data_IF_258608810333
#
_entry.id   IF_258608810333
#
_cell.length_a   1.000
_cell.length_b   1.000
_cell.length_c   1.000
_cell.angle_alpha   90.00
_cell.angle_beta   90.00
_cell.angle_gamma   90.00
#
_symmetry.space_group_name_H-M   'P 1'
#
loop_
_entity.id
_entity.type
_entity.pdbx_description
1 polymer ?
#
# COMPACT_ATOMS: atom_id res chain seq x y z
N UNK A 1 20.15 -12.56 -0.11
CA UNK A 1 19.07 -11.92 -0.16
C UNK A 1 18.87 -10.84 -0.16
N UNK A 2 17.26 -9.88 -0.93
CA UNK A 2 16.99 -8.90 -1.41
C UNK A 2 15.99 -7.94 -0.10
N UNK A 3 16.72 -6.86 -0.61
CA UNK A 3 15.53 -5.93 0.69
C UNK A 3 14.48 -5.04 -0.64
N UNK A 4 13.50 -5.11 -0.37
CA UNK A 4 12.48 -4.20 -1.67
C UNK A 4 11.97 -3.23 -0.63
N UNK A 5 11.94 -2.14 -1.22
CA UNK A 5 11.14 -0.67 -0.31
C UNK A 5 9.96 -0.74 -2.12
N UNK A 6 8.60 -0.50 -1.03
CA UNK A 6 7.57 -0.39 -2.11
C UNK A 6 6.85 -1.64 -2.67
N UNK A 7 5.35 -1.55 -2.73
CA UNK A 7 4.90 -2.64 -3.77
C UNK A 7 5.66 -3.14 -4.79
N UNK A 8 5.91 -2.06 -5.83
CA UNK A 8 6.65 -2.23 -7.32
C UNK A 8 7.56 -3.16 -7.15
N UNK A 9 8.41 -2.89 -6.19
CA UNK A 9 9.84 -3.41 -5.93
C UNK A 9 9.65 -4.43 -5.24
N UNK A 10 8.86 -5.13 -4.15
CA UNK A 10 8.35 -6.19 -4.08
C UNK A 10 7.88 -7.26 -4.67
N UNK A 11 6.78 -6.84 -5.73
CA UNK A 11 6.68 -7.63 -6.92
C UNK A 11 7.56 -8.15 -7.89
N UNK A 12 8.57 -7.21 -8.47
CA UNK A 12 10.09 -6.87 -9.11
C UNK A 12 10.77 -8.39 -8.25
N UNK A 13 10.94 -8.43 -6.98
CA UNK A 13 12.01 -8.99 -6.64
C UNK A 13 11.33 -10.55 -6.54
N UNK A 14 10.19 -10.46 -5.98
CA UNK A 14 9.53 -11.66 -6.09
C UNK A 14 8.99 -12.66 -7.11
N UNK A 15 8.88 -11.96 -7.95
CA UNK A 15 9.10 -12.54 -9.80
C UNK A 15 10.07 -12.80 -9.89
N UNK A 16 11.60 -11.98 -9.84
CA UNK A 16 12.95 -12.78 -9.97
C UNK A 16 13.36 -13.59 -9.81
N UNK A 17 12.72 -14.03 -8.45
CA UNK A 17 13.26 -15.42 -7.54
C UNK A 17 12.37 -15.84 -6.93
N UNK A 18 12.14 -16.72 -6.60
CA UNK A 18 10.95 -17.72 -5.42
C UNK A 18 12.16 -18.42 -4.38
N UNK A 19 13.51 -18.41 -4.32
CA UNK A 19 13.96 -19.13 -3.72
C UNK A 19 15.41 -18.11 -2.76
N UNK A 20 15.64 -16.88 -3.05
CA UNK A 20 16.12 -15.84 -2.39
C UNK A 20 15.59 -15.31 -1.67
N UNK A 21 15.74 -15.31 -0.21
CA UNK A 21 14.55 -14.30 0.64
C UNK A 21 14.56 -12.59 0.73
N UNK A 22 13.44 -12.55 0.26
CA UNK A 22 13.20 -10.94 0.21
C UNK A 22 12.81 -10.43 1.32
N UNK A 23 12.97 -9.53 1.60
CA UNK A 23 12.52 -9.08 3.16
C UNK A 23 12.28 -7.57 2.26
N UNK A 24 10.97 -7.54 2.10
CA UNK A 24 9.92 -6.54 2.03
C UNK A 24 9.40 -4.97 3.21
N UNK A 25 9.59 -4.06 2.57
CA UNK A 25 9.15 -2.64 3.08
C UNK A 25 8.38 -1.82 2.39
N UNK A 26 6.39 -2.18 2.70
CA UNK A 26 5.73 -1.36 1.90
C UNK A 26 4.87 -0.93 3.01
N UNK A 27 4.74 0.71 3.13
CA UNK A 27 4.09 1.45 4.35
C UNK A 27 2.38 2.06 3.16
N UNK A 28 2.26 1.37 2.32
CA UNK A 28 1.59 1.76 1.44
C UNK A 28 -0.01 0.77 0.62
N UNK A 29 0.51 -0.56 1.27
CA UNK A 29 -0.69 -1.90 0.39
C UNK A 29 -0.48 -3.05 1.79
N UNK A 30 -1.45 -3.45 1.93
CA UNK A 30 -2.06 -4.61 2.85
C UNK A 30 -1.20 -5.91 1.05
N UNK A 31 -0.77 -6.74 2.33
CA UNK A 31 0.09 -7.88 1.30
C UNK A 31 -0.36 -9.00 1.03
N UNK A 32 -1.24 -9.19 2.01
CA UNK A 32 -2.53 -10.23 1.53
C UNK A 32 -3.63 -9.95 0.63
N UNK A 33 -4.09 -8.77 0.39
CA UNK A 33 -4.86 -8.40 -0.10
C UNK A 33 -4.37 -8.43 -1.85
N UNK A 34 -2.88 -7.82 -1.57
CA UNK A 34 -2.31 -7.70 -3.03
C UNK A 34 -1.51 -9.02 -3.56
N UNK A 35 -1.95 -10.35 -2.18
CA UNK A 35 -1.59 -11.54 -2.96
C UNK A 35 0.27 -11.78 -2.73
N UNK A 36 0.94 -11.34 -2.31
CA UNK A 36 1.99 -11.30 -2.10
C UNK A 36 2.76 -12.37 -1.11
N UNK A 37 1.56 -12.37 -0.20
CA UNK A 37 1.72 -13.44 1.57
C UNK A 37 0.52 -13.64 1.37
N UNK A 38 0.83 -15.50 1.67
CA UNK A 38 -0.82 -15.82 2.15
C UNK A 38 -1.27 -15.35 3.68
N UNK A 39 -0.47 -15.14 4.18
CA UNK A 39 -1.43 -14.35 6.04
C UNK A 39 0.25 -13.69 6.28
N UNK A 40 0.07 -12.84 7.64
CA UNK A 40 1.08 -12.20 7.82
C UNK A 40 1.89 -13.49 8.98
N UNK A 41 1.30 -14.00 9.98
CA UNK A 41 1.37 -15.41 10.59
C UNK A 41 2.30 -16.68 9.76
N UNK A 42 2.56 -16.73 8.81
CA UNK A 42 2.88 -17.82 7.59
C UNK A 42 2.58 -17.18 5.96
N UNK A 43 3.86 -16.51 5.88
CA UNK A 43 4.17 -15.89 4.62
C UNK A 43 3.53 -16.98 2.97
N UNK A 44 3.84 -18.24 3.36
CA UNK A 44 3.98 -19.30 2.21
C UNK A 44 4.46 -18.87 1.58
N UNK A 45 5.75 -18.24 1.47
CA UNK A 45 6.78 -18.19 0.61
C UNK A 45 8.06 -17.42 0.78
N UNK A 46 8.40 -17.26 -0.02
CA UNK A 46 10.24 -16.38 0.35
C UNK A 46 9.82 -14.66 0.52
N UNK A 47 8.79 -13.99 0.40
CA UNK A 47 8.79 -13.14 1.25
C UNK A 47 8.53 -13.21 2.88
N UNK A 48 8.90 -12.19 3.17
CA UNK A 48 8.60 -10.93 4.49
C UNK A 48 9.19 -10.32 4.77
N UNK A 49 9.01 -9.03 5.42
CA UNK A 49 9.34 -7.90 6.02
C UNK A 49 8.11 -7.03 6.98
N UNK A 50 7.80 -5.78 6.73
CA UNK A 50 7.69 -4.73 7.93
C UNK A 50 6.36 -4.23 6.68
N UNK A 51 4.73 -4.59 6.72
CA UNK A 51 3.80 -4.30 6.03
C UNK A 51 2.74 -3.10 6.94
N UNK A 52 2.41 -1.98 6.72
CA UNK A 52 1.43 -1.14 7.37
C UNK A 52 0.88 -0.57 6.43
N UNK A 53 -0.91 -0.87 5.87
CA UNK A 53 -1.67 -0.22 5.23
C UNK A 53 -2.28 0.64 6.29
N UNK A 54 -2.44 1.95 5.44
CA UNK A 54 -2.97 3.33 5.88
C UNK A 54 -3.65 3.92 5.35
N UNK A 55 -4.32 3.32 4.66
CA UNK A 55 -5.63 4.35 4.69
C UNK A 55 -6.38 5.24 4.43
N UNK A 56 -7.23 4.89 6.15
CA UNK A 56 -7.91 6.13 6.59
C UNK A 56 -6.72 7.27 6.95
N UNK A 57 -5.24 7.60 6.35
CA UNK A 57 -4.68 8.61 6.22
C UNK A 57 -4.82 9.55 5.18
N UNK A 58 -5.45 9.27 4.41
CA UNK A 58 -6.07 9.73 2.86
C UNK A 58 -7.37 10.50 3.32
N UNK A 59 -8.35 9.46 4.07
CA UNK A 59 -9.15 10.68 4.69
C UNK A 59 -9.18 11.41 5.52
N UNK A 60 -7.68 11.53 6.36
CA UNK A 60 -7.92 12.44 6.90
C UNK A 60 -7.18 13.54 6.82
N UNK A 61 -6.14 13.49 5.74
CA UNK A 61 -5.71 14.65 4.80
C UNK A 61 -6.75 15.06 4.11
N UNK A 62 -7.67 14.00 3.67
CA UNK A 62 -9.18 15.01 2.71
C UNK A 62 -9.91 16.41 3.90
N UNK A 63 -10.05 15.51 5.10
CA UNK A 63 -10.43 16.18 5.77
C UNK A 63 -9.82 17.33 6.43
N UNK A 64 -8.29 17.42 6.75
CA UNK A 64 -7.45 18.79 7.24
C UNK A 64 -7.88 19.64 6.18
N UNK A 65 -7.79 19.14 4.73
CA UNK A 65 -7.71 20.03 3.19
C UNK A 65 -9.13 20.96 3.69
N UNK A 66 -10.14 20.21 4.14
CA UNK A 66 -11.88 20.99 3.84
C UNK A 66 -11.37 21.92 5.30
N UNK A 67 -10.78 21.31 6.05
CA UNK A 67 -10.49 22.88 7.33
C UNK A 67 -9.77 23.69 7.15
N UNK A 68 -8.82 23.14 6.32
CA UNK A 68 -7.57 24.80 6.24
C UNK A 68 -8.01 25.45 4.97
N UNK A 69 -9.18 25.29 3.99
CA UNK A 69 -9.34 25.68 3.18
C UNK A 69 -11.45 26.01 2.96
N UNK A 70 -11.77 26.69 3.87
CA UNK A 70 -13.05 26.78 3.90
C UNK A 70 -14.06 26.86 2.64
N UNK A 71 -14.67 26.22 2.06
CA UNK A 71 -15.85 26.08 0.74
C UNK A 71 -15.29 25.81 -0.09
N UNK A 72 -14.05 24.48 0.01
CA UNK A 72 -13.62 23.90 -1.37
C UNK A 72 -14.98 22.97 -1.36
N UNK A 73 -15.41 22.79 -2.83
CA UNK A 73 -16.50 21.58 -3.05
C UNK A 73 -16.06 20.68 -4.17
N UNK A 74 -14.50 20.68 -4.66
CA UNK A 74 -14.24 19.58 -5.70
C UNK A 74 -12.80 19.29 -5.17
N UNK A 75 -12.26 18.58 -5.12
CA UNK A 75 -10.90 17.78 -4.67
C UNK A 75 -10.82 16.27 -5.99
N UNK A 76 -9.25 16.78 -6.71
CA UNK A 76 -9.04 15.71 -8.01
C UNK A 76 -7.95 14.89 -6.95
N UNK A 77 -8.07 13.61 -6.82
CA UNK A 77 -7.40 12.30 -6.86
C UNK A 77 -6.74 11.72 -7.77
N UNK A 78 -4.98 12.47 -8.02
CA UNK A 78 -4.47 11.93 -8.96
C UNK A 78 -3.68 10.64 -8.10
N UNK A 79 -3.90 9.57 -8.62
CA UNK A 79 -3.07 7.94 -7.74
C UNK A 79 -3.07 7.06 -9.37
N UNK A 80 -1.76 6.22 -9.29
CA UNK A 80 -1.47 4.89 -9.35
C UNK A 80 -2.78 3.60 -9.07
N UNK A 81 -3.58 3.57 -10.58
CA UNK A 81 -4.67 2.58 -9.70
C UNK A 81 -3.53 1.09 -9.65
N UNK A 82 -2.50 0.93 -9.84
CA UNK A 82 -1.65 -0.58 -9.19
C UNK A 82 -1.08 -0.49 -8.14
N UNK A 83 -0.96 0.33 -8.05
CA UNK A 83 -0.21 0.57 -6.19
C UNK A 83 -1.38 0.05 -5.00
N UNK A 84 -2.02 1.00 -4.81
CA UNK A 84 -2.80 0.62 -3.57
C UNK A 84 -4.09 0.86 -4.33
N UNK A 85 -5.08 -0.46 -4.01
CA UNK A 85 -6.80 -0.38 -4.55
C UNK A 85 -7.56 -0.02 -3.54
N UNK A 86 -7.47 -0.02 -2.18
CA UNK A 86 -7.57 0.46 -0.77
C UNK A 86 -7.85 2.11 -0.69
N UNK A 87 -6.85 2.75 -1.33
CA UNK A 87 -7.04 4.46 -1.19
C UNK A 87 -8.32 5.43 -1.86
N UNK A 88 -8.81 4.97 -2.96
CA UNK A 88 -9.79 5.37 -3.38
C UNK A 88 -11.53 5.36 -2.70
N UNK A 89 -11.56 4.25 -1.96
CA UNK A 89 -12.89 4.49 -1.02
C UNK A 89 -12.40 4.49 -0.01
N UNK A 90 -11.51 5.05 0.72
CA UNK A 90 -10.91 5.43 1.59
C UNK A 90 -10.78 7.01 1.71
N UNK A 91 -10.45 7.46 0.55
CA UNK A 91 -10.66 9.14 -0.20
C UNK A 91 -12.34 9.27 -0.14
N UNK A 92 -12.95 8.30 -0.81
CA UNK A 92 -14.46 8.71 -0.95
C UNK A 92 -15.32 9.08 0.27
N UNK A 93 -14.92 8.11 1.09
CA UNK A 93 -15.53 8.39 2.47
C UNK A 93 -15.29 9.47 4.13
N UNK A 94 -14.51 10.54 2.82
CA UNK A 94 -14.30 11.38 4.23
C UNK A 94 -15.10 12.87 3.30
#
# INVERSE_FOLDING_TARGET
MIVAVSSSAIRAATNATKTIPVVGLDLESDPVASGFIASFARPGGNLTGIFVDLPELTGKALELLKEAIPGIIRVALLRDPALNPALLPAAESS
#
